data_IF_872392849388
#
_entry.id   IF_872392849388
#
_cell.length_a   1.000
_cell.length_b   1.000
_cell.length_c   1.000
_cell.angle_alpha   90.00
_cell.angle_beta   90.00
_cell.angle_gamma   90.00
#
_symmetry.space_group_name_H-M   'P 1'
#
loop_
_entity.id
_entity.type
_entity.pdbx_description
1 polymer ?
#
# COMPACT_ATOMS: atom_id res chain seq x y z
N UNK A 1 2.06 -20.31 47.82
CA UNK A 1 1.88 -19.69 46.59
C UNK A 1 3.20 -19.10 45.61
N UNK A 2 3.83 -19.75 44.60
CA UNK A 2 4.64 -18.98 43.99
C UNK A 2 4.20 -18.80 42.49
N UNK A 3 3.63 -17.61 42.24
CA UNK A 3 3.48 -17.33 40.40
C UNK A 3 4.46 -17.69 39.92
N UNK A 4 4.52 -18.72 39.27
CA UNK A 4 5.34 -18.32 37.88
C UNK A 4 5.21 -17.48 37.13
N UNK A 5 5.40 -15.71 37.11
CA UNK A 5 5.20 -15.40 36.07
C UNK A 5 6.75 -15.58 34.62
N UNK A 6 5.55 -16.34 33.95
CA UNK A 6 6.60 -16.75 32.80
C UNK A 6 6.46 -15.37 31.76
N UNK A 7 7.68 -14.62 32.20
CA UNK A 7 8.03 -13.47 30.86
C UNK A 7 8.24 -13.81 29.68
N UNK A 8 7.25 -14.04 28.73
CA UNK A 8 6.82 -14.57 27.46
C UNK A 8 7.79 -13.30 26.84
N UNK A 9 8.87 -13.32 26.78
CA UNK A 9 9.70 -12.40 25.94
C UNK A 9 9.27 -12.93 24.54
N UNK A 10 8.87 -12.20 22.96
CA UNK A 10 8.78 -12.49 22.01
C UNK A 10 10.52 -12.55 21.41
N UNK A 11 10.73 -13.88 20.75
CA UNK A 11 11.55 -13.43 20.06
C UNK A 11 12.12 -12.48 19.29
N UNK A 12 13.40 -11.48 18.94
CA UNK A 12 13.21 -10.89 19.02
C UNK A 12 13.76 -10.71 16.92
N UNK A 13 13.76 -11.62 16.67
CA UNK A 13 13.68 -11.90 14.76
C UNK A 13 11.90 -12.10 14.81
N UNK A 14 11.50 -12.52 15.28
CA UNK A 14 9.92 -12.64 15.28
C UNK A 14 9.09 -11.91 15.18
N UNK A 15 9.80 -10.49 16.51
CA UNK A 15 9.30 -9.28 16.39
C UNK A 15 9.36 -8.26 15.48
N UNK A 16 10.64 -8.41 14.66
CA UNK A 16 11.07 -7.86 13.71
C UNK A 16 10.02 -8.11 12.69
N UNK A 17 10.12 -9.75 12.27
CA UNK A 17 9.28 -9.81 10.65
C UNK A 17 7.97 -9.52 11.28
N UNK A 18 7.55 -9.71 12.42
CA UNK A 18 6.01 -8.79 12.52
C UNK A 18 5.88 -7.73 11.89
N UNK A 19 6.44 -6.93 12.27
CA UNK A 19 6.80 -5.34 12.56
C UNK A 19 7.21 -5.33 10.95
N UNK A 20 7.64 -5.86 9.74
CA UNK A 20 7.61 -5.47 9.13
C UNK A 20 6.85 -6.38 8.06
N UNK A 21 5.87 -7.18 8.57
CA UNK A 21 4.76 -7.42 8.05
C UNK A 21 3.64 -6.24 8.11
N UNK A 22 3.91 -6.38 9.32
CA UNK A 22 2.25 -5.22 9.87
C UNK A 22 2.77 -3.48 8.66
N UNK A 23 4.14 -3.53 8.73
CA UNK A 23 3.89 -2.08 7.63
C UNK A 23 3.80 -2.42 6.26
N UNK A 24 3.76 -4.05 5.61
CA UNK A 24 3.55 -3.90 4.14
C UNK A 24 2.13 -3.86 4.32
N UNK A 25 1.12 -4.88 5.50
CA UNK A 25 -0.42 -4.94 5.71
C UNK A 25 -0.77 -3.53 4.89
N UNK A 26 -0.21 -2.32 5.85
CA UNK A 26 -0.55 -0.61 5.93
C UNK A 26 -0.70 -0.26 4.98
N UNK A 27 0.67 -0.17 3.92
CA UNK A 27 0.52 -0.29 2.16
C UNK A 27 -0.31 -0.68 1.65
N UNK A 28 -0.34 -2.10 1.46
CA UNK A 28 -1.43 -2.79 0.77
C UNK A 28 -3.14 -2.02 1.01
N UNK A 29 -3.39 -1.99 2.82
CA UNK A 29 -4.51 -1.35 3.01
C UNK A 29 -5.02 -0.02 2.45
N UNK A 30 -3.76 1.01 2.01
CA UNK A 30 -3.92 2.06 1.80
C UNK A 30 -4.17 2.44 0.24
N UNK A 31 -3.62 1.23 -0.34
CA UNK A 31 -4.01 0.85 -1.77
C UNK A 31 -5.19 0.61 -2.25
N UNK A 32 -5.85 -0.06 -1.19
CA UNK A 32 -6.83 -0.44 -1.03
C UNK A 32 -7.95 0.24 -1.16
N UNK A 33 -7.85 1.20 -0.13
CA UNK A 33 -8.64 2.32 0.10
C UNK A 33 -8.44 3.34 -1.08
N UNK A 34 -7.10 4.04 -1.90
CA UNK A 34 -6.89 4.58 -2.62
C UNK A 34 -7.91 4.21 -3.94
N UNK A 35 -7.55 2.84 -4.34
CA UNK A 35 -8.53 2.01 -5.81
C UNK A 35 -10.04 2.47 -5.63
N UNK A 36 -10.80 2.17 -3.99
CA UNK A 36 -12.04 2.61 -3.82
C UNK A 36 -12.34 3.98 -3.45
N UNK A 37 -11.44 4.83 -3.25
CA UNK A 37 -11.56 6.07 -3.09
C UNK A 37 -11.77 6.45 -4.90
N UNK A 38 -11.59 6.22 -5.48
CA UNK A 38 -11.00 6.84 -6.82
C UNK A 38 -12.21 6.12 -7.55
N UNK A 39 -12.99 4.83 -7.44
CA UNK A 39 -13.87 4.53 -8.48
C UNK A 39 -15.48 5.01 -7.84
N UNK A 40 -15.19 5.31 -6.19
CA UNK A 40 -16.56 6.50 -6.06
C UNK A 40 -16.10 7.63 -6.51
N UNK A 41 -14.85 8.55 -6.66
CA UNK A 41 -14.78 9.94 -7.02
C UNK A 41 -15.06 10.34 -8.56
N UNK A 42 -14.40 8.93 -9.28
CA UNK A 42 -14.26 9.22 -10.68
C UNK A 42 -15.00 8.20 -11.72
N UNK A 43 -16.14 8.46 -12.92
CA UNK A 43 -16.96 7.99 -13.42
C UNK A 43 -16.81 8.44 -14.82
N UNK A 44 -16.33 7.52 -15.79
CA UNK A 44 -16.55 7.60 -17.30
C UNK A 44 -14.87 8.75 -17.27
N UNK A 45 -14.40 9.08 -16.30
CA UNK A 45 -13.43 9.68 -16.57
C UNK A 45 -13.43 11.53 -15.98
N UNK A 46 -14.67 11.59 -15.13
CA UNK A 46 -14.74 12.36 -14.92
C UNK A 46 -15.27 12.49 -13.57
N UNK A 47 -14.38 13.52 -12.25
CA UNK A 47 -14.54 13.45 -11.06
C UNK A 47 -16.15 14.23 -11.09
N UNK A 48 -16.78 13.07 -10.58
CA UNK A 48 -18.32 13.10 -9.63
C UNK A 48 -18.27 13.46 -8.31
N UNK A 49 -17.67 12.68 -7.62
CA UNK A 49 -17.46 13.23 -6.16
C UNK A 49 -16.01 13.70 -5.75
N UNK A 50 -15.75 14.94 -5.36
CA UNK A 50 -14.55 15.77 -5.29
C UNK A 50 -13.55 15.20 -4.37
N UNK A 51 -14.43 14.74 -2.66
CA UNK A 51 -13.51 14.38 -1.73
C UNK A 51 -12.94 13.27 -1.85
N UNK A 52 -13.53 12.29 -2.44
CA UNK A 52 -13.18 10.84 -2.63
C UNK A 52 -12.21 10.69 -3.92
N UNK A 53 -12.17 11.62 -4.93
CA UNK A 53 -11.27 11.51 -5.73
C UNK A 53 -9.80 12.48 -4.75
N UNK A 54 -9.70 13.26 -4.09
CA UNK A 54 -8.74 13.65 -3.32
C UNK A 54 -7.95 12.91 -2.47
N UNK A 55 -9.24 11.91 -1.68
CA UNK A 55 -8.76 11.03 -0.71
C UNK A 55 -8.18 9.65 -1.66
N UNK A 56 -8.60 9.34 -2.64
CA UNK A 56 -7.51 8.49 -3.46
C UNK A 56 -6.08 8.99 -3.89
N UNK A 57 -5.98 10.06 -3.90
CA UNK A 57 -4.52 10.78 -4.24
C UNK A 57 -3.73 10.73 -2.89
N UNK A 58 -4.30 11.12 -1.86
CA UNK A 58 -3.84 11.47 -0.14
C UNK A 58 -3.40 9.77 0.28
N UNK A 59 -4.13 9.05 0.03
CA UNK A 59 -4.17 7.35 0.21
C UNK A 59 -2.92 6.95 -0.57
N UNK A 60 -2.98 6.93 -1.78
CA UNK A 60 -2.06 6.79 -3.10
C UNK A 60 -0.69 7.38 -2.67
N UNK A 61 -0.45 8.42 -2.31
CA UNK A 61 0.73 9.51 -1.80
C UNK A 61 1.43 8.27 -0.48
N UNK A 62 0.75 8.30 0.34
CA UNK A 62 1.06 7.90 1.47
C UNK A 62 1.41 6.39 1.84
N UNK A 63 0.68 5.47 0.81
CA UNK A 63 1.60 4.27 0.23
C UNK A 63 2.73 4.46 -0.24
N UNK A 64 3.17 5.44 -1.28
CA UNK A 64 4.16 5.49 -1.96
C UNK A 64 5.26 5.65 -0.54
N UNK A 65 4.85 7.38 0.19
CA UNK A 65 5.96 7.21 1.12
C UNK A 65 5.78 6.13 1.69
N UNK A 66 5.32 5.54 2.22
CA UNK A 66 5.43 3.87 3.18
C UNK A 66 6.59 3.43 2.64
N UNK A 67 5.86 2.84 0.93
CA UNK A 67 6.88 1.77 0.68
C UNK A 67 8.57 2.31 0.05
N UNK A 68 8.41 3.81 0.10
CA UNK A 68 9.95 4.35 -0.09
C UNK A 68 11.04 4.06 1.40
N UNK A 69 10.28 3.63 2.22
CA UNK A 69 10.81 3.61 3.54
C UNK A 69 11.42 2.20 3.55
N UNK A 70 10.13 1.15 3.34
CA UNK A 70 10.65 -0.03 3.33
C UNK A 70 11.40 -0.44 2.51
N UNK A 71 11.26 -0.02 1.37
CA UNK A 71 12.27 -0.72 0.23
C UNK A 71 13.56 -0.51 0.28
N UNK A 72 14.34 0.51 1.40
CA UNK A 72 15.94 0.19 1.81
C UNK A 72 16.06 -1.08 2.04
N UNK A 73 14.78 -1.76 2.57
CA UNK A 73 15.26 -3.22 3.56
C UNK A 73 14.92 -4.34 2.64
N UNK A 74 14.22 -3.81 1.64
CA UNK A 74 14.03 -5.05 0.30
C UNK A 74 15.54 -5.28 -0.22
N UNK A 75 16.12 -6.48 -0.21
CA UNK A 75 17.10 -7.28 -0.12
C UNK A 75 17.67 -7.64 -1.92
N UNK A 76 16.26 -7.81 -2.57
CA UNK A 76 16.14 -7.41 -3.99
C UNK A 76 16.03 -5.92 -4.73
N UNK A 77 17.01 -5.27 -4.85
CA UNK A 77 16.96 -4.19 -5.37
C UNK A 77 15.97 -3.50 -6.58
N UNK A 78 16.21 -5.24 -7.94
CA UNK A 78 15.25 -4.64 -9.16
C UNK A 78 13.86 -5.12 -8.79
N UNK A 79 13.27 -6.22 -7.41
CA UNK A 79 12.35 -6.05 -7.15
C UNK A 79 11.45 -4.39 -6.47
N UNK A 80 12.98 -4.06 -5.67
CA UNK A 80 12.27 -2.67 -4.79
C UNK A 80 11.93 -1.65 -6.15
N UNK A 81 12.37 -1.87 -7.50
CA UNK A 81 12.46 -0.84 -8.12
C UNK A 81 11.64 -0.71 -9.28
N UNK A 82 11.42 -2.21 -9.34
CA UNK A 82 10.09 -2.53 -10.14
C UNK A 82 8.65 -2.11 -9.37
N UNK A 83 8.47 -2.08 -8.19
CA UNK A 83 7.33 -1.49 -7.39
C UNK A 83 7.29 -0.47 -7.33
N UNK A 84 8.49 0.17 -6.91
CA UNK A 84 8.43 1.77 -6.96
C UNK A 84 7.66 2.48 -8.00
N UNK A 85 8.11 1.99 -9.20
CA UNK A 85 8.31 2.03 -10.73
C UNK A 85 6.29 2.01 -11.23
N UNK A 86 6.06 1.04 -10.71
CA UNK A 86 4.23 0.88 -10.80
C UNK A 86 3.86 1.30 -9.37
N UNK A 87 3.69 1.92 -8.57
CA UNK A 87 3.34 2.36 -7.64
C UNK A 87 3.00 3.96 -8.42
N UNK A 88 4.26 4.28 -8.75
CA UNK A 88 4.30 6.04 -9.57
C UNK A 88 4.01 5.99 -11.32
N UNK A 89 3.26 4.34 -11.37
CA UNK A 89 2.24 4.72 -13.01
C UNK A 89 0.81 4.78 -11.92
N UNK A 90 1.02 4.01 -11.06
CA UNK A 90 -0.51 4.20 -10.62
C UNK A 90 -0.64 5.71 -9.88
N UNK A 91 0.01 6.61 -10.08
CA UNK A 91 -0.30 7.85 -9.59
C UNK A 91 -0.45 8.55 -11.10
N UNK A 92 -0.28 8.54 -12.10
CA UNK A 92 -0.41 8.27 -13.60
C UNK A 92 -2.01 8.15 -14.04
N UNK A 93 -2.14 7.02 -13.65
CA UNK A 93 -3.70 6.43 -14.08
C UNK A 93 -4.53 7.06 -13.68
N UNK A 94 -4.42 7.49 -12.27
CA UNK A 94 -5.33 8.58 -11.16
C UNK A 94 -5.33 10.00 -11.95
N UNK A 95 -4.12 10.37 -11.89
CA UNK A 95 -4.08 11.80 -12.73
C UNK A 95 -5.07 12.00 -14.29
N UNK A 96 -4.64 10.79 -14.60
CA UNK A 96 -5.67 10.29 -16.20
C UNK A 96 -6.65 10.10 -16.46
N UNK A 97 -7.30 9.40 -15.04
CA UNK A 97 -8.67 9.54 -14.69
C UNK A 97 -9.17 8.03 -15.63
N UNK A 98 -8.51 7.23 -15.73
CA UNK A 98 -8.82 5.75 -16.64
C UNK A 98 -10.06 5.55 -15.92
N UNK A 99 -10.02 4.00 -15.93
CA UNK A 99 -11.56 3.61 -15.98
C UNK A 99 -10.92 2.37 -14.65
N UNK A 100 -12.06 2.87 -13.62
CA UNK A 100 -11.54 2.27 -11.88
C UNK A 100 -11.17 0.72 -12.08
N UNK A 101 -11.73 -0.12 -13.04
CA UNK A 101 -11.34 -1.58 -12.86
C UNK A 101 -9.75 -1.52 -13.20
N UNK A 102 -8.94 -0.37 -14.18
CA UNK A 102 -7.17 -0.69 -14.07
C UNK A 102 -6.51 -0.35 -13.19
N UNK A 103 -7.54 1.04 -12.41
CA UNK A 103 -6.66 0.93 -10.69
C UNK A 103 -6.89 -0.25 -10.15
N UNK A 104 -8.12 -1.04 -9.93
CA UNK A 104 -7.74 -2.12 -9.28
C UNK A 104 -6.93 -3.58 -9.84
N UNK A 105 -7.09 -3.51 -10.87
CA UNK A 105 -5.96 -4.25 -11.87
C UNK A 105 -4.47 -3.91 -11.04
N UNK A 106 -4.03 -2.84 -11.46
CA UNK A 106 -2.65 -2.48 -10.78
C UNK A 106 -2.58 -2.79 -9.24
N UNK A 107 -3.67 -1.93 -8.64
CA UNK A 107 -3.22 -1.98 -6.91
C UNK A 107 -3.36 -3.76 -6.85
N UNK A 108 -3.93 -4.57 -7.15
CA UNK A 108 -4.10 -6.27 -7.17
C UNK A 108 -2.63 -6.75 -7.39
N UNK A 109 -2.49 -6.19 -8.27
CA UNK A 109 -0.73 -6.62 -9.06
C UNK A 109 0.02 -6.10 -8.08
N UNK A 110 0.19 -5.03 -7.54
CA UNK A 110 1.10 -5.04 -6.21
C UNK A 110 1.37 -5.33 -5.15
N UNK A 111 -0.27 -5.53 -4.50
CA UNK A 111 -0.79 -6.27 -3.46
C UNK A 111 0.39 -7.85 -3.40
N UNK A 112 -0.12 -8.24 -4.97
CA UNK A 112 0.73 -9.53 -4.95
C UNK A 112 1.95 -9.60 -4.63
N UNK A 113 2.65 -8.65 -5.08
CA UNK A 113 4.18 -8.45 -5.28
C UNK A 113 4.76 -8.08 -3.55
N UNK A 114 3.95 -7.99 -3.37
CA UNK A 114 4.24 -7.18 -1.57
C UNK A 114 4.28 -7.90 -0.94
N UNK A 115 3.19 -8.99 -1.14
CA UNK A 115 2.89 -9.72 0.35
C UNK A 115 3.60 -11.57 -0.44
#
# INVERSE_FOLDING_TARGET
MLLSQTIWTPNRAEALNQASIDRVKKIVMMLNIAAKEFEEGVVDGKIVVPPEYEESQVFLQQAIERFAKLSVEITDPQKAENLKNQLINMMGLVKDKVDSQKIWEEVNSINSELL
#
